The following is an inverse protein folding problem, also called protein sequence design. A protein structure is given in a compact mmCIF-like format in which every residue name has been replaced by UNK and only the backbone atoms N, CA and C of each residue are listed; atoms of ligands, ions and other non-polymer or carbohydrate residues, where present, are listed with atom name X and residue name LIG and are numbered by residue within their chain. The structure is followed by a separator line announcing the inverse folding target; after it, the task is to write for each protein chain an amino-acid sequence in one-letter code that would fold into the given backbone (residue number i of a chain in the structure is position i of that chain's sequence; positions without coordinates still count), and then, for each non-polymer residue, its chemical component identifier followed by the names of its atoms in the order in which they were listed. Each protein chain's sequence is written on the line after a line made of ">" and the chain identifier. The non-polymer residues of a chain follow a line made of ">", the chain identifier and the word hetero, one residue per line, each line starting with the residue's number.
data_IF_963010132884
#
_entry.id   IF_963010132884
#
_cell.length_a   1.000
_cell.length_b   1.000
_cell.length_c   1.000
_cell.angle_alpha   90.00
_cell.angle_beta   90.00
_cell.angle_gamma   90.00
#
_symmetry.space_group_name_H-M   'P 1'
#
loop_
_entity.id
_entity.type
_entity.pdbx_description
1 polymer ?
#
# COMPACT_ATOMS: atom_id res chain seq x y z
N UNK A 1 -3.44 -44.98 31.43
CA UNK A 1 -5.05 -44.35 32.11
C UNK A 1 -5.30 -42.99 31.13
N UNK A 2 -5.34 -42.64 30.19
CA UNK A 2 -5.69 -41.38 29.32
C UNK A 2 -6.94 -40.51 29.78
N UNK A 3 -6.65 -39.72 29.90
CA UNK A 3 -7.30 -38.89 30.41
C UNK A 3 -8.35 -38.07 29.62
N UNK A 4 -9.84 -37.92 29.57
CA UNK A 4 -10.78 -37.56 28.62
C UNK A 4 -10.50 -35.98 28.48
N UNK A 5 -10.18 -35.51 26.98
CA UNK A 5 -9.94 -34.31 26.74
C UNK A 5 -11.08 -33.05 27.35
N UNK A 6 -11.32 -32.60 28.16
CA UNK A 6 -12.21 -31.21 29.05
C UNK A 6 -12.70 -30.52 27.50
N UNK A 7 -14.01 -29.91 27.73
CA UNK A 7 -14.27 -28.82 27.24
C UNK A 7 -13.54 -27.86 26.44
N UNK A 8 -12.91 -28.00 27.85
CA UNK A 8 -12.11 -26.17 27.68
C UNK A 8 -10.52 -26.91 26.72
N UNK A 9 -10.29 -27.95 26.94
CA UNK A 9 -8.84 -27.79 26.41
C UNK A 9 -9.44 -28.02 24.12
N UNK A 10 -10.48 -28.82 23.78
CA UNK A 10 -10.97 -28.82 22.47
C UNK A 10 -10.87 -27.39 21.97
N UNK A 11 -11.82 -26.46 23.15
CA UNK A 11 -11.51 -25.39 22.19
C UNK A 11 -10.36 -24.78 22.34
N UNK A 12 -9.26 -24.67 23.01
CA UNK A 12 -8.10 -23.91 23.21
C UNK A 12 -7.01 -24.83 22.03
N UNK A 13 -7.62 -25.45 21.57
CA UNK A 13 -6.84 -26.58 20.75
C UNK A 13 -7.40 -25.91 19.01
N UNK A 14 -8.38 -25.97 19.21
CA UNK A 14 -9.47 -24.99 17.85
C UNK A 14 -8.73 -23.85 17.68
N UNK A 15 -8.53 -23.26 18.99
CA UNK A 15 -8.22 -21.92 18.81
C UNK A 15 -7.07 -21.47 18.60
N UNK A 16 -5.63 -22.30 19.24
CA UNK A 16 -4.33 -22.35 18.65
C UNK A 16 -4.49 -23.14 17.35
N UNK A 17 -5.08 -23.89 16.81
CA UNK A 17 -5.04 -24.12 15.45
C UNK A 17 -5.85 -23.18 14.35
N UNK A 18 -6.45 -22.82 14.83
CA UNK A 18 -7.32 -21.36 14.14
C UNK A 18 -6.06 -20.21 13.63
N UNK A 19 -5.06 -20.20 15.21
CA UNK A 19 -4.26 -19.00 14.77
C UNK A 19 -3.28 -19.62 14.14
N UNK A 20 -2.73 -20.71 14.32
CA UNK A 20 -1.55 -21.16 13.56
C UNK A 20 -1.74 -21.08 12.33
N UNK A 21 -3.31 -21.32 11.71
CA UNK A 21 -3.30 -21.54 10.19
C UNK A 21 -3.74 -19.99 9.87
N UNK A 22 -3.85 -19.14 10.28
CA UNK A 22 -4.10 -17.57 10.27
C UNK A 22 -3.05 -16.84 10.21
N UNK A 23 -1.88 -17.44 10.90
CA UNK A 23 -0.43 -16.81 10.82
C UNK A 23 0.27 -17.29 9.88
N UNK A 24 -0.01 -18.73 9.38
CA UNK A 24 0.98 -19.32 7.97
C UNK A 24 -0.06 -18.45 6.91
N UNK A 25 -0.93 -18.25 7.31
CA UNK A 25 -2.24 -17.79 5.87
C UNK A 25 -1.43 -16.11 5.64
N UNK A 26 -1.02 -15.42 6.57
CA UNK A 26 -0.40 -14.28 6.77
C UNK A 26 1.02 -14.08 6.23
N UNK A 27 2.18 -14.79 6.71
CA UNK A 27 3.07 -15.38 6.40
C UNK A 27 3.34 -15.62 4.44
N UNK A 28 2.45 -16.30 3.99
CA UNK A 28 2.25 -16.92 3.08
C UNK A 28 1.96 -15.63 2.06
N UNK A 29 1.01 -14.90 2.48
CA UNK A 29 0.48 -13.36 1.65
C UNK A 29 1.25 -12.28 2.22
N UNK A 30 2.29 -12.67 2.43
CA UNK A 30 3.06 -11.60 3.50
C UNK A 30 2.39 -10.17 4.03
N UNK A 31 1.29 -10.75 4.96
CA UNK A 31 0.95 -9.83 5.79
C UNK A 31 1.27 -9.67 7.25
N UNK A 32 1.65 -8.61 7.37
CA UNK A 32 2.58 -8.44 8.64
C UNK A 32 1.69 -8.06 9.97
N UNK A 33 1.87 -8.79 11.26
CA UNK A 33 1.20 -8.44 12.17
C UNK A 33 1.06 -6.87 12.25
N UNK A 34 -0.44 -6.46 12.63
CA UNK A 34 -0.65 -5.22 12.73
C UNK A 34 -0.74 -4.53 11.60
N UNK A 35 -1.24 -5.23 10.38
CA UNK A 35 -0.96 -4.51 9.08
C UNK A 35 -2.55 -3.81 9.33
N UNK A 36 -2.55 -2.38 8.36
CA UNK A 36 -3.85 -1.75 8.64
C UNK A 36 -5.34 -2.13 7.99
N UNK A 37 -4.28 -2.70 6.85
CA UNK A 37 -5.86 -3.82 6.06
C UNK A 37 -6.62 -4.93 6.51
N UNK A 38 -5.78 -4.98 7.75
CA UNK A 38 -6.25 -6.72 8.35
C UNK A 38 -6.54 -6.25 9.68
N UNK A 39 -8.06 -6.46 9.76
CA UNK A 39 -8.69 -5.85 11.11
C UNK A 39 -8.06 -7.06 12.31
N UNK A 40 -8.00 -6.87 13.80
CA UNK A 40 -7.68 -7.61 14.90
C UNK A 40 -8.15 -8.79 14.86
N UNK A 41 -9.54 -8.04 15.01
CA UNK A 41 -10.60 -9.33 15.09
C UNK A 41 -10.87 -10.46 14.10
N UNK A 42 -10.24 -10.88 13.56
CA UNK A 42 -10.36 -11.93 12.62
C UNK A 42 -10.84 -13.15 12.84
N UNK A 43 -11.07 -13.60 14.34
CA UNK A 43 -11.32 -14.70 15.14
C UNK A 43 -12.49 -14.51 15.48
N UNK A 44 -13.47 -13.61 14.78
CA UNK A 44 -14.84 -13.43 15.22
C UNK A 44 -15.73 -13.12 13.83
N UNK A 45 -15.41 -13.20 12.67
CA UNK A 45 -15.71 -12.89 11.52
C UNK A 45 -15.49 -14.66 10.70
N UNK A 46 -16.55 -14.38 10.17
CA UNK A 46 -17.07 -16.00 9.41
C UNK A 46 -15.63 -16.54 8.09
N UNK A 47 -15.35 -17.40 7.89
CA UNK A 47 -14.90 -17.51 6.44
C UNK A 47 -14.80 -17.40 5.85
N UNK A 48 -16.24 -16.91 5.28
CA UNK A 48 -16.09 -15.81 3.93
C UNK A 48 -15.81 -14.13 4.53
N UNK A 49 -16.09 -14.02 5.30
CA UNK A 49 -15.63 -12.63 6.34
C UNK A 49 -14.22 -12.56 5.72
N UNK A 50 -13.36 -13.55 6.38
CA UNK A 50 -12.06 -13.53 6.34
C UNK A 50 -11.16 -13.73 4.96
N UNK A 51 -11.87 -14.80 4.38
CA UNK A 51 -11.69 -14.30 2.60
C UNK A 51 -11.78 -13.61 2.51
N UNK A 52 -12.31 -12.74 2.36
CA UNK A 52 -12.93 -11.27 1.54
C UNK A 52 -12.00 -10.46 2.35
N UNK A 53 -11.74 -10.21 3.39
CA UNK A 53 -10.92 -9.58 4.09
C UNK A 53 -9.13 -9.37 3.67
N UNK A 54 -8.72 -10.55 3.49
CA UNK A 54 -7.19 -11.18 2.54
C UNK A 54 -7.29 -10.99 1.01
N UNK A 55 -8.98 -10.95 0.70
CA UNK A 55 -8.70 -10.80 -0.93
C UNK A 55 -8.55 -9.40 -1.28
N UNK A 56 -8.85 -8.22 -0.56
CA UNK A 56 -9.48 -7.04 -0.16
C UNK A 56 -7.70 -6.68 0.13
N UNK A 57 -6.86 -6.77 0.76
CA UNK A 57 -6.05 -6.89 1.38
C UNK A 57 -4.76 -6.87 0.68
N UNK A 58 -4.93 -8.08 -0.31
CA UNK A 58 -4.10 -8.30 -1.33
C UNK A 58 -4.07 -7.56 -2.24
N UNK A 59 -5.46 -7.45 -2.76
CA UNK A 59 -6.08 -6.58 -4.23
C UNK A 59 -5.15 -4.80 -3.64
N UNK A 60 -5.58 -4.56 -2.63
CA UNK A 60 -5.29 -3.00 -2.36
C UNK A 60 -3.16 -2.82 -3.01
N UNK A 61 -2.58 -3.76 -1.94
CA UNK A 61 -1.57 -4.40 -1.88
C UNK A 61 -0.65 -4.08 -3.41
N UNK A 62 -1.12 -4.98 -4.12
CA UNK A 62 -1.13 -5.32 -5.23
C UNK A 62 -1.38 -4.09 -6.28
N UNK A 63 -2.43 -3.36 -6.38
CA UNK A 63 -2.63 -2.26 -6.80
C UNK A 63 -1.56 -0.88 -6.44
N UNK A 64 -1.38 -0.94 -5.44
CA UNK A 64 -0.80 0.43 -4.49
C UNK A 64 0.72 0.10 -5.25
N UNK A 65 1.34 -1.25 -5.16
CA UNK A 65 3.02 -1.23 -6.20
C UNK A 65 2.98 -0.77 -7.36
N UNK A 66 2.20 -0.53 -7.58
CA UNK A 66 2.09 0.12 -9.12
C UNK A 66 1.41 1.65 -9.13
N UNK A 67 0.23 2.15 -8.82
CA UNK A 67 -0.63 3.27 -9.07
C UNK A 67 -0.40 3.86 -7.59
N UNK A 68 -0.32 5.17 -7.60
CA UNK A 68 -0.25 6.00 -6.53
C UNK A 68 -1.99 6.37 -6.14
N UNK A 69 -2.74 5.38 -6.99
CA UNK A 69 -4.27 6.15 -6.93
C UNK A 69 -4.66 4.90 -7.70
N UNK A 70 -6.01 4.44 -7.71
CA UNK A 70 -6.69 3.19 -8.49
C UNK A 70 -8.31 3.24 -8.28
N UNK A 71 -9.37 2.35 -9.23
CA UNK A 71 -10.57 2.79 -9.19
C UNK A 71 -10.86 1.79 -8.16
N UNK A 72 -12.13 1.66 -7.32
CA UNK A 72 -12.37 0.90 -6.75
C UNK A 72 -12.93 -0.45 -7.15
N UNK A 73 -13.47 -0.13 -8.55
CA UNK A 73 -13.52 -1.67 -9.65
C UNK A 73 -12.39 -2.32 -9.86
N UNK A 74 -11.22 -1.58 -9.78
CA UNK A 74 -10.01 -2.40 -9.88
C UNK A 74 -9.69 -3.50 -8.38
N UNK A 75 -9.73 -2.76 -7.18
CA UNK A 75 -9.92 -3.61 -6.41
C UNK A 75 -10.64 -4.78 -6.06
N UNK A 76 -11.95 -4.61 -6.80
CA UNK A 76 -12.78 -5.64 -6.81
C UNK A 76 -12.34 -7.08 -7.81
N UNK A 77 -11.92 -6.65 -8.98
CA UNK A 77 -11.08 -7.60 -9.85
C UNK A 77 -10.29 -8.01 -9.51
N UNK A 78 -9.24 -7.16 -9.04
CA UNK A 78 -7.88 -7.91 -8.30
C UNK A 78 -8.88 -9.09 -7.16
N UNK A 79 -9.62 -8.52 -6.31
CA UNK A 79 -9.88 -9.74 -5.16
C UNK A 79 -10.37 -11.00 -5.42
N UNK A 80 -11.45 -10.89 -6.71
CA UNK A 80 -11.87 -11.62 -7.30
C UNK A 80 -10.82 -12.70 -7.78
N UNK A 81 -9.64 -12.12 -8.30
CA UNK A 81 -9.03 -13.24 -9.46
C UNK A 81 -7.82 -13.40 -8.40
N UNK A 82 -7.96 -13.20 -7.38
CA UNK A 82 -7.00 -14.24 -6.08
C UNK A 82 -7.39 -15.48 -5.84
N UNK A 83 -9.39 -16.00 -6.48
CA UNK A 83 -9.54 -17.83 -6.10
C UNK A 83 -10.06 -17.51 -4.64
N UNK A 84 -9.64 -16.70 -3.68
CA UNK A 84 -10.33 -16.74 -1.99
C UNK A 84 -11.98 -17.06 -2.36
N UNK A 85 -12.61 -17.61 -1.58
CA UNK A 85 -13.73 -18.07 -1.40
C UNK A 85 -14.64 -16.78 -0.90
N UNK A 86 -14.49 -15.62 -1.46
CA UNK A 86 -14.91 -14.50 -1.27
C UNK A 86 -16.07 -14.04 -1.74
N UNK A 87 -16.95 -14.05 -1.38
CA UNK A 87 -18.14 -13.20 -2.78
C UNK A 87 -18.15 -11.73 -2.49
N UNK A 88 -18.76 -10.77 -3.76
CA UNK A 88 -18.64 -9.65 -3.99
C UNK A 88 -18.99 -8.85 -2.72
N UNK A 89 -20.60 -9.24 -2.43
CA UNK A 89 -20.90 -8.58 -1.35
C UNK A 89 -20.24 -8.26 0.31
N UNK A 90 -19.17 -9.31 -0.03
CA UNK A 90 -18.57 -9.47 1.26
C UNK A 90 -16.83 -7.96 0.70
N UNK A 91 -17.11 -8.48 -0.29
CA UNK A 91 -15.88 -7.33 -0.47
C UNK A 91 -15.95 -6.09 -0.71
N UNK A 92 -16.98 -6.20 -1.35
CA UNK A 92 -17.71 -4.64 -1.61
C UNK A 92 -17.94 -4.06 0.14
N UNK A 93 -18.22 -4.92 1.39
CA UNK A 93 -18.52 -4.43 2.38
C UNK A 93 -17.11 -4.18 3.08
N UNK A 94 -15.91 -4.88 3.20
CA UNK A 94 -14.68 -4.76 3.32
C UNK A 94 -14.54 -3.48 2.72
N UNK A 95 -14.38 -3.32 1.82
CA UNK A 95 -13.76 -2.14 0.94
C UNK A 95 -14.55 -0.62 1.64
N UNK A 96 -16.24 -0.59 1.53
CA UNK A 96 -16.47 0.28 2.32
C UNK A 96 -16.10 0.46 4.31
N UNK A 97 -15.56 -0.42 4.78
CA UNK A 97 -14.92 -0.65 6.21
C UNK A 97 -13.77 0.20 5.83
N UNK A 98 -12.94 0.00 5.18
CA UNK A 98 -11.54 0.62 4.89
C UNK A 98 -11.92 2.04 4.95
N UNK A 99 -12.59 2.32 3.98
CA UNK A 99 -12.86 4.11 3.58
C UNK A 99 -13.27 4.75 4.83
N UNK A 100 -14.44 3.92 5.14
CA UNK A 100 -14.95 4.39 7.01
C UNK A 100 -13.77 4.27 7.99
N UNK A 101 -12.73 3.67 8.04
CA UNK A 101 -11.34 3.82 8.64
C UNK A 101 -10.17 4.61 8.42
N UNK A 102 -10.54 5.13 7.27
CA UNK A 102 -9.77 6.00 6.32
C UNK A 102 -8.29 5.14 6.06
N UNK A 103 -8.32 3.92 6.12
CA UNK A 103 -7.13 3.32 5.26
C UNK A 103 -7.29 3.05 4.23
N UNK A 104 -8.28 3.21 3.71
CA UNK A 104 -8.58 4.12 2.18
C UNK A 104 -8.96 5.66 1.84
N UNK A 105 -8.92 6.05 1.31
CA UNK A 105 -8.93 7.61 0.71
C UNK A 105 -9.20 7.86 -0.42
N UNK A 106 -10.82 8.21 -0.53
CA UNK A 106 -11.48 8.89 -2.04
C UNK A 106 -10.77 9.70 -2.11
N UNK A 107 -10.50 10.02 -3.78
CA UNK A 107 -10.12 11.49 -4.58
C UNK A 107 -11.18 12.25 -4.45
N UNK A 108 -10.74 13.57 -4.56
CA UNK A 108 -10.88 14.29 -4.74
C UNK A 108 -11.83 15.19 -6.45
N UNK A 109 -12.07 15.92 -6.52
CA UNK A 109 -12.62 16.83 -7.96
C UNK A 109 -12.47 15.86 -9.26
N UNK A 110 -11.40 15.78 -10.04
CA UNK A 110 -11.44 15.23 -11.18
C UNK A 110 -11.27 13.50 -10.70
N UNK A 111 -10.47 13.38 -9.34
CA UNK A 111 -10.08 12.18 -8.95
C UNK A 111 -11.10 11.14 -8.39
N UNK A 112 -12.21 11.70 -8.03
CA UNK A 112 -13.24 11.27 -7.37
C UNK A 112 -13.50 10.06 -7.47
N UNK A 113 -13.19 9.12 -8.63
CA UNK A 113 -13.63 7.26 -9.01
C UNK A 113 -12.67 6.98 -8.39
N UNK A 114 -11.14 7.44 -8.04
CA UNK A 114 -9.91 6.68 -7.56
C UNK A 114 -10.03 7.08 -6.06
N UNK A 115 -9.33 5.80 -5.41
CA UNK A 115 -9.10 5.75 -3.97
C UNK A 115 -7.83 5.56 -3.97
N UNK A 116 -6.77 5.50 -3.04
CA UNK A 116 -5.89 5.74 -2.19
C UNK A 116 -5.27 5.27 -0.77
N UNK A 117 -4.34 4.25 -0.76
CA UNK A 117 -4.12 4.32 0.51
C UNK A 117 -3.57 5.54 2.05
N UNK A 118 -3.95 5.34 3.33
CA UNK A 118 -3.23 6.05 3.74
C UNK A 118 -1.67 6.10 3.66
N UNK A 119 -1.08 5.23 3.93
CA UNK A 119 0.17 4.73 3.32
C UNK A 119 0.80 5.20 2.96
N UNK A 120 -0.35 5.43 1.47
CA UNK A 120 0.86 5.89 0.19
C UNK A 120 0.72 7.52 0.51
N UNK A 121 -0.07 8.04 0.98
CA UNK A 121 -0.45 9.65 1.06
C UNK A 121 0.51 10.27 2.65
N UNK A 122 0.77 9.33 3.47
CA UNK A 122 1.92 9.56 4.49
C UNK A 122 3.38 9.27 4.18
N UNK A 123 3.32 8.33 2.57
CA UNK A 123 4.80 8.09 2.26
C UNK A 123 4.86 9.26 1.58
N UNK A 124 4.31 9.99 0.64
CA UNK A 124 4.37 11.24 -0.47
C UNK A 124 4.53 12.15 0.36
N UNK A 125 3.85 12.31 1.32
CA UNK A 125 3.86 13.58 2.23
C UNK A 125 5.66 13.44 2.80
N UNK A 126 6.40 12.21 3.65
CA UNK A 126 7.40 12.20 3.92
C UNK A 126 8.70 12.89 3.10
N UNK A 127 8.29 12.27 1.71
CA UNK A 127 9.32 12.66 0.34
C UNK A 127 9.56 13.83 0.48
N UNK A 128 8.18 14.77 0.44
CA UNK A 128 7.83 16.42 0.02
C UNK A 128 8.33 16.96 1.35
N UNK A 129 8.30 16.72 2.42
CA UNK A 129 9.09 16.97 3.38
C UNK A 129 10.70 16.80 3.32
N UNK A 130 11.26 15.43 2.72
CA UNK A 130 12.58 15.08 3.08
C UNK A 130 13.18 15.53 2.06
N UNK A 131 12.91 16.67 0.92
CA UNK A 131 13.00 17.32 -0.45
C UNK A 131 13.13 18.47 0.50
N UNK A 132 11.97 19.25 1.13
CA UNK A 132 12.02 20.33 1.43
C UNK A 132 12.75 20.86 2.71
N UNK A 133 13.76 19.91 3.48
CA UNK A 133 14.70 19.79 4.64
C UNK A 133 16.06 19.53 3.59
N UNK A 134 16.48 19.05 2.78
CA UNK A 134 17.57 18.85 2.16
C UNK A 134 18.09 19.82 1.43
N UNK A 135 16.93 20.97 0.80
CA UNK A 135 16.96 21.89 -0.08
C UNK A 135 17.88 23.01 0.66
N UNK A 136 19.34 23.32 -0.42
CA UNK A 136 20.55 24.24 0.35
C UNK A 136 21.19 23.40 1.11
N UNK A 137 21.32 22.31 1.61
CA UNK A 137 21.59 21.75 2.46
C UNK A 137 23.11 21.24 2.06
N UNK A 138 23.31 20.94 0.91
CA UNK A 138 24.58 20.21 -0.13
C UNK A 138 25.26 21.47 -0.59
N UNK A 139 26.41 21.58 -0.25
CA UNK A 139 26.96 22.80 -0.94
C UNK A 139 26.99 22.45 -2.30
N UNK A 140 26.91 23.56 -3.30
CA UNK A 140 27.05 23.67 -5.18
C UNK A 140 27.89 22.94 -5.60
N UNK A 141 28.17 22.23 -6.16
CA UNK A 141 29.19 21.39 -7.60
C UNK A 141 29.98 22.06 -7.66
N UNK A 142 28.81 23.63 -8.27
CA UNK A 142 29.72 24.12 -9.24
C UNK A 142 28.72 25.37 -8.77
N UNK A 143 29.69 26.75 -8.93
CA UNK A 143 29.09 28.38 -8.51
C UNK A 143 27.81 28.23 -9.45
N UNK A 144 26.36 28.38 -8.59
CA UNK A 144 25.65 28.57 -9.48
C UNK A 144 25.60 30.29 -10.09
N UNK A 145 26.59 31.25 -10.47
CA UNK A 145 26.86 31.87 -11.04
C UNK A 145 27.75 32.03 -12.37
N UNK A 146 28.46 30.94 -11.90
CA UNK A 146 29.43 30.09 -12.89
C UNK A 146 28.82 28.80 -13.97
N UNK A 147 27.79 28.68 -13.64
CA UNK A 147 27.04 27.21 -14.17
C UNK A 147 26.30 27.16 -15.25
N UNK A 148 26.02 28.57 -15.74
CA UNK A 148 25.44 28.92 -17.15
C UNK A 148 26.34 28.71 -17.92
N UNK A 149 27.78 29.52 -17.69
CA UNK A 149 28.84 29.54 -18.39
C UNK A 149 29.61 28.38 -18.87
N UNK A 150 29.71 27.31 -17.50
CA UNK A 150 30.49 25.95 -17.76
C UNK A 150 29.65 25.06 -18.32
N UNK A 151 28.28 24.99 -18.26
CA UNK A 151 27.01 24.12 -19.19
C UNK A 151 26.71 24.36 -20.64
N UNK A 152 27.33 26.04 -21.38
CA UNK A 152 27.56 26.67 -22.47
C UNK A 152 28.70 25.87 -22.99
N UNK A 153 30.06 26.02 -21.64
CA UNK A 153 31.38 25.69 -22.35
C UNK A 153 31.67 24.35 -22.67
N UNK A 154 30.58 23.42 -21.80
CA UNK A 154 30.99 21.88 -22.30
C UNK A 154 29.93 21.53 -23.24
N UNK A 155 28.55 22.45 -23.32
CA UNK A 155 27.77 21.95 -24.75
C UNK A 155 28.38 21.85 -25.58
N UNK A 156 29.27 23.41 -26.07
CA UNK A 156 30.26 23.38 -27.23
C UNK A 156 30.96 22.75 -27.68
N UNK A 157 31.91 22.41 -26.28
CA UNK A 157 32.64 21.33 -26.25
C UNK A 157 32.93 20.04 -27.22
N UNK A 158 31.68 19.32 -26.48
CA UNK A 158 31.13 18.36 -26.84
C UNK A 158 30.02 17.65 -27.74
N UNK A 159 29.49 18.42 -27.75
CA UNK A 159 28.51 18.28 -29.24
C UNK A 159 28.28 19.10 -30.34
N UNK A 160 29.17 20.64 -30.12
CA UNK A 160 28.89 21.44 -30.61
C UNK A 160 27.60 22.26 -30.92
N UNK A 161 27.13 22.62 -29.69
CA UNK A 161 25.67 22.94 -29.50
C UNK A 161 25.71 24.17 -28.75
N UNK A 162 24.67 25.33 -29.30
CA UNK A 162 24.83 26.68 -28.35
C UNK A 162 23.63 26.41 -27.71
N UNK A 163 23.49 26.65 -26.37
CA UNK A 163 21.99 26.37 -25.58
C UNK A 163 21.82 28.17 -25.44
N UNK A 164 20.54 28.19 -25.44
CA UNK A 164 19.18 29.29 -25.90
C UNK A 164 19.21 29.30 -24.26
N UNK A 165 18.53 30.78 -23.99
CA UNK A 165 18.64 31.24 -22.57
C UNK A 165 17.29 30.45 -21.39
N UNK A 166 16.84 29.44 -22.28
CA UNK A 166 15.78 28.74 -21.57
C UNK A 166 16.28 27.22 -21.37
N UNK A 167 17.19 27.16 -21.74
CA UNK A 167 18.35 25.67 -21.41
C UNK A 167 19.50 25.50 -20.37
N UNK A 168 19.81 27.40 -20.05
CA UNK A 168 20.84 27.24 -19.35
C UNK A 168 20.21 27.20 -17.89
#
# INVERSE_FOLDING_TARGET
>A
IGGVPTLGGFVRDVVEHGRGIAQALSERLGLRAGDPLVPRDLARKSPQEIAAVHAVASAVRHLSEREAAFARTDIYKAALGFGLPAAMPEIERRVEQLLRQGELVRGKGADRGLVTTAGAIAGEQRIVAAVEAGRGTAPPIVDPAEAGARLQALSQLKYGITLNQGQE
#
